data_IF_456672707817
#
_entry.id   IF_456672707817
#
_cell.length_a   1.000
_cell.length_b   1.000
_cell.length_c   1.000
_cell.angle_alpha   90.00
_cell.angle_beta   90.00
_cell.angle_gamma   90.00
#
_symmetry.space_group_name_H-M   'P 1'
#
loop_
_entity.id
_entity.type
_entity.pdbx_description
1 polymer ?
#
# COMPACT_ATOMS: atom_id res chain seq x y z
N UNK A 1 -58.08 9.68 0.77
CA UNK A 1 -57.81 9.06 2.79
C UNK A 1 -56.64 8.39 2.43
N UNK A 2 -55.57 8.15 2.87
CA UNK A 2 -54.92 9.25 4.23
C UNK A 2 -53.43 9.47 3.44
N UNK A 3 -52.99 11.61 4.34
CA UNK A 3 -52.09 12.06 4.26
C UNK A 3 -51.14 11.25 4.80
N UNK A 4 -49.90 11.36 4.42
CA UNK A 4 -48.66 11.13 4.66
C UNK A 4 -47.62 12.56 5.36
N UNK A 5 -48.10 13.10 6.83
CA UNK A 5 -47.52 13.77 7.34
C UNK A 5 -46.60 13.95 7.31
N UNK A 6 -45.06 15.05 6.59
CA UNK A 6 -44.00 14.90 6.96
C UNK A 6 -44.40 15.03 8.62
N UNK A 7 -43.36 14.59 9.34
CA UNK A 7 -43.46 14.73 10.80
C UNK A 7 -42.45 16.18 10.85
N UNK A 8 -42.85 16.85 12.07
CA UNK A 8 -42.03 17.81 11.77
C UNK A 8 -40.44 17.76 12.15
N UNK A 9 -39.56 18.02 11.91
CA UNK A 9 -37.93 18.63 12.27
C UNK A 9 -38.06 19.33 13.57
N UNK A 10 -37.82 18.57 14.96
CA UNK A 10 -37.47 19.10 16.35
C UNK A 10 -36.26 19.03 16.07
N UNK A 11 -36.60 20.70 16.22
CA UNK A 11 -35.14 21.24 16.19
C UNK A 11 -35.58 21.38 17.96
N UNK A 12 -34.81 20.37 18.50
CA UNK A 12 -34.36 20.47 19.64
C UNK A 12 -32.91 21.51 19.97
N UNK A 13 -32.69 22.42 20.70
CA UNK A 13 -31.33 22.77 20.76
C UNK A 13 -30.75 21.71 21.45
N UNK A 14 -29.50 21.68 20.91
CA UNK A 14 -28.49 20.60 21.66
C UNK A 14 -28.33 21.90 22.45
N UNK A 15 -28.18 20.74 24.02
CA UNK A 15 -27.77 21.20 25.54
C UNK A 15 -26.94 22.34 24.83
N UNK A 16 -26.87 23.82 25.65
CA UNK A 16 -25.39 24.47 25.40
C UNK A 16 -24.14 23.91 26.30
N UNK A 17 -23.15 23.48 25.89
CA UNK A 17 -22.48 22.84 26.36
C UNK A 17 -21.65 23.98 27.70
N UNK A 18 -21.16 23.40 28.67
CA UNK A 18 -20.75 23.99 29.94
C UNK A 18 -19.32 25.07 29.46
N UNK A 19 -18.71 25.76 29.93
CA UNK A 19 -17.84 26.69 29.68
C UNK A 19 -16.28 25.21 29.84
N UNK A 20 -16.03 24.53 30.49
CA UNK A 20 -15.14 23.66 30.78
C UNK A 20 -15.39 22.28 28.89
N UNK A 21 -16.83 22.63 29.11
CA UNK A 21 -16.92 21.20 27.59
C UNK A 21 -16.33 21.91 26.49
N UNK A 22 -16.65 23.48 26.22
CA UNK A 22 -16.17 24.52 25.03
C UNK A 22 -14.84 24.16 25.08
N UNK A 23 -14.08 24.41 26.23
CA UNK A 23 -12.61 24.56 26.03
C UNK A 23 -12.20 23.66 26.07
N UNK A 24 -12.66 22.31 26.34
CA UNK A 24 -12.00 21.41 26.22
C UNK A 24 -12.30 20.59 24.37
N UNK A 25 -13.09 20.78 23.74
CA UNK A 25 -13.58 20.80 22.78
C UNK A 25 -13.16 21.65 21.51
N UNK A 26 -12.13 22.92 22.24
CA UNK A 26 -11.76 23.60 21.51
C UNK A 26 -10.19 23.62 21.39
N UNK A 27 -9.69 22.71 22.69
CA UNK A 27 -8.99 22.35 22.62
C UNK A 27 -8.27 20.71 21.82
N UNK A 28 -9.21 20.03 21.32
CA UNK A 28 -9.11 18.98 20.98
C UNK A 28 -9.28 19.42 19.51
N UNK A 29 -10.21 20.13 19.15
CA UNK A 29 -10.12 20.51 17.59
C UNK A 29 -8.42 21.18 17.26
N UNK A 30 -7.90 22.36 18.15
CA UNK A 30 -6.56 22.46 18.23
C UNK A 30 -5.32 21.63 17.51
N UNK A 31 -5.60 20.41 18.73
CA UNK A 31 -4.82 18.92 18.59
C UNK A 31 -4.93 18.15 17.33
N UNK A 32 -6.31 18.51 16.34
CA UNK A 32 -6.59 17.56 15.52
C UNK A 32 -5.99 18.40 14.47
N UNK A 33 -5.54 19.95 14.03
CA UNK A 33 -5.37 20.53 13.26
C UNK A 33 -3.79 20.51 13.39
N UNK A 34 -3.28 20.57 14.68
CA UNK A 34 -1.89 20.43 14.61
C UNK A 34 -1.45 19.05 13.97
N UNK A 35 -2.24 17.51 14.40
CA UNK A 35 -1.64 16.62 13.73
C UNK A 35 -1.95 16.48 12.40
N UNK A 36 -3.31 17.24 11.80
CA UNK A 36 -3.02 17.28 10.29
C UNK A 36 -1.77 17.83 10.08
N UNK A 37 -1.30 19.06 10.57
CA UNK A 37 -0.05 19.27 9.71
C UNK A 37 0.72 18.75 9.51
N UNK A 38 1.35 17.56 10.77
CA UNK A 38 2.14 16.89 10.89
C UNK A 38 2.15 15.47 10.17
N UNK A 39 0.91 15.21 9.28
CA UNK A 39 0.64 13.95 8.64
C UNK A 39 1.43 13.24 8.00
N UNK A 40 2.25 14.17 6.94
CA UNK A 40 3.76 13.44 6.48
C UNK A 40 4.61 12.60 7.34
N UNK A 41 4.62 13.28 8.24
CA UNK A 41 5.47 12.96 8.88
C UNK A 41 5.54 11.19 9.44
N UNK A 42 4.68 10.76 9.60
CA UNK A 42 4.49 9.22 10.11
C UNK A 42 4.64 8.50 8.48
N UNK A 43 4.28 8.72 7.36
CA UNK A 43 4.52 7.84 6.08
C UNK A 43 5.75 8.14 5.37
N UNK A 44 6.01 8.92 6.08
CA UNK A 44 7.98 9.25 5.81
C UNK A 44 8.41 8.64 6.52
N UNK A 45 8.35 8.52 7.92
CA UNK A 45 8.94 7.55 8.70
C UNK A 45 8.94 6.42 8.68
N UNK A 46 7.42 6.00 7.97
CA UNK A 46 7.73 4.51 7.47
C UNK A 46 8.27 4.35 6.31
N UNK A 47 8.13 5.45 5.49
CA UNK A 47 9.16 5.24 4.42
C UNK A 47 10.55 4.63 4.48
N UNK A 48 11.47 5.68 5.30
CA UNK A 48 12.74 5.30 5.80
C UNK A 48 12.88 4.49 6.69
N UNK A 49 11.67 3.53 7.55
CA UNK A 49 12.43 2.33 7.92
C UNK A 49 11.95 1.03 7.39
N UNK A 50 11.02 1.38 6.09
CA UNK A 50 11.20 -0.01 5.07
C UNK A 50 12.73 0.19 4.03
N UNK A 51 12.88 1.30 3.96
CA UNK A 51 14.55 1.89 2.96
C UNK A 51 15.80 1.04 3.55
N UNK A 52 15.45 1.32 5.09
CA UNK A 52 16.56 1.64 6.27
C UNK A 52 16.35 -0.42 6.55
N UNK A 53 15.16 -1.15 5.95
CA UNK A 53 15.27 -2.69 6.58
C UNK A 53 15.07 -2.69 8.18
N UNK A 54 14.52 -1.92 8.41
CA UNK A 54 13.95 -1.83 10.66
C UNK A 54 13.09 -2.05 10.64
N UNK A 55 11.78 -2.86 9.39
CA UNK A 55 10.91 -3.83 9.84
C UNK A 55 10.94 -5.26 10.00
N UNK A 56 11.77 -5.38 8.59
CA UNK A 56 13.04 -6.75 8.59
C UNK A 56 13.34 -7.13 9.49
N UNK A 57 14.38 -6.16 9.72
CA UNK A 57 15.13 -6.79 11.33
C UNK A 57 14.42 -6.49 12.58
N UNK A 58 13.25 -5.69 13.21
CA UNK A 58 12.49 -6.05 13.94
C UNK A 58 12.07 -7.66 13.82
N UNK A 59 11.44 -8.09 13.06
CA UNK A 59 10.26 -8.75 12.77
C UNK A 59 11.36 -10.60 12.19
N UNK A 60 12.62 -10.34 12.47
CA UNK A 60 13.59 -11.18 12.09
C UNK A 60 13.77 -12.08 13.54
N UNK A 61 13.70 -11.43 14.64
CA UNK A 61 14.01 -11.97 15.65
C UNK A 61 13.11 -12.94 16.42
N UNK A 62 13.56 -13.97 17.18
CA UNK A 62 12.38 -14.95 17.99
C UNK A 62 11.06 -14.02 18.31
N UNK A 63 10.20 -14.90 18.16
CA UNK A 63 8.34 -14.49 18.96
C UNK A 63 8.78 -13.82 20.74
N UNK A 64 8.88 -12.84 20.95
CA UNK A 64 9.06 -12.13 22.47
C UNK A 64 10.36 -11.72 22.47
N UNK A 65 11.52 -11.48 21.60
CA UNK A 65 12.45 -10.76 21.71
C UNK A 65 12.38 -9.40 21.19
N UNK A 66 12.55 -8.47 22.12
CA UNK A 66 12.59 -7.26 21.59
C UNK A 66 14.03 -6.55 21.79
N UNK A 67 13.90 -5.42 21.11
CA UNK A 67 15.80 -5.04 20.61
C UNK A 67 15.48 -3.44 20.69
N UNK A 68 16.62 -2.90 21.50
CA UNK A 68 16.82 -1.43 21.39
C UNK A 68 17.52 -0.91 20.25
N UNK A 69 17.25 0.37 20.09
CA UNK A 69 17.37 0.72 18.80
C UNK A 69 18.84 0.95 18.43
N UNK A 70 20.02 0.64 19.45
CA UNK A 70 21.56 0.23 18.73
C UNK A 70 21.48 -1.49 18.10
N UNK A 71 20.34 -2.04 19.18
CA UNK A 71 20.42 -3.38 18.65
C UNK A 71 19.88 -3.31 17.14
N UNK A 72 18.94 -2.58 17.05
CA UNK A 72 18.65 -2.37 15.75
C UNK A 72 19.41 -2.19 14.31
N UNK A 73 20.18 -0.75 14.85
CA UNK A 73 21.36 -0.11 14.05
C UNK A 73 22.68 -1.51 13.90
N UNK A 74 22.81 -1.92 14.79
CA UNK A 74 23.98 -3.43 14.91
C UNK A 74 23.44 -4.39 13.49
N UNK A 75 21.88 -4.51 13.27
CA UNK A 75 21.41 -5.59 12.50
C UNK A 75 21.03 -4.90 11.10
N UNK A 76 21.08 -3.96 10.89
CA UNK A 76 20.45 -3.35 9.47
C UNK A 76 21.41 -3.99 8.50
N UNK A 77 20.58 -3.66 7.32
CA UNK A 77 21.64 -4.52 6.34
C UNK A 77 22.28 -3.63 5.73
N UNK A 78 22.59 -2.18 5.89
CA UNK A 78 23.04 -1.09 5.28
C UNK A 78 23.55 -0.51 7.09
N UNK A 79 25.08 -0.53 6.86
CA UNK A 79 25.14 0.13 8.06
C UNK A 79 25.34 1.39 8.76
N UNK A 80 25.05 2.29 9.51
CA UNK A 80 25.17 3.42 9.13
C UNK A 80 26.00 4.04 9.46
N UNK A 81 26.89 5.21 9.28
CA UNK A 81 28.27 5.50 9.58
C UNK A 81 27.98 7.00 10.16
N UNK A 82 27.02 7.09 10.88
CA UNK A 82 26.06 8.38 11.87
C UNK A 82 26.47 7.49 12.98
N UNK A 83 26.99 8.15 14.07
CA UNK A 83 27.19 8.14 15.28
C UNK A 83 25.98 8.08 16.13
N UNK A 84 25.16 9.17 15.68
CA UNK A 84 23.76 8.95 16.32
C UNK A 84 22.93 8.33 15.99
N UNK A 85 23.04 7.34 15.01
CA UNK A 85 21.90 6.64 14.15
C UNK A 85 20.68 6.04 15.27
N UNK A 86 21.57 5.47 16.71
CA UNK A 86 20.50 4.55 17.95
C UNK A 86 19.84 5.68 18.40
N UNK A 87 19.83 7.36 18.58
CA UNK A 87 19.09 8.15 18.89
C UNK A 87 18.34 8.67 18.11
N UNK A 88 18.59 8.58 16.86
CA UNK A 88 17.61 9.31 15.98
C UNK A 88 16.61 7.81 15.24
N UNK A 89 17.14 6.84 15.48
CA UNK A 89 16.43 6.12 15.12
C UNK A 89 15.30 5.60 16.42
N UNK A 90 15.05 5.59 17.50
CA UNK A 90 14.82 5.68 18.11
C UNK A 90 13.42 6.66 18.18
N UNK A 91 13.67 7.69 18.02
CA UNK A 91 12.97 9.00 17.78
C UNK A 91 11.63 8.07 16.70
N UNK A 92 12.19 8.06 15.47
CA UNK A 92 11.28 6.93 14.52
C UNK A 92 10.36 6.09 15.05
N UNK A 93 11.33 5.25 15.62
CA UNK A 93 10.41 3.71 16.44
C UNK A 93 9.47 4.58 17.71
N UNK A 94 9.62 5.71 17.99
CA UNK A 94 8.58 6.11 18.51
C UNK A 94 7.60 6.46 18.20
N UNK A 95 7.47 7.03 16.88
CA UNK A 95 6.39 7.80 15.72
C UNK A 95 5.71 6.49 14.80
N UNK A 96 6.51 5.31 15.44
CA UNK A 96 5.60 4.39 14.32
C UNK A 96 5.20 3.30 15.44
N UNK A 97 5.33 3.32 16.53
CA UNK A 97 4.97 2.53 17.93
C UNK A 97 3.14 3.42 18.38
N UNK A 98 3.42 4.94 18.26
CA UNK A 98 2.39 5.67 18.08
C UNK A 98 1.12 5.44 16.84
N UNK A 99 1.65 5.04 16.15
CA UNK A 99 0.89 4.68 15.05
C UNK A 99 0.59 2.92 15.05
N UNK A 100 1.10 2.37 15.81
CA UNK A 100 0.71 0.60 16.45
C UNK A 100 1.48 0.12 14.79
N UNK A 101 2.69 0.59 14.57
CA UNK A 101 3.34 -0.41 12.99
C UNK A 101 4.39 -1.33 14.35
N UNK A 102 4.98 -0.52 15.39
CA UNK A 102 5.32 -1.08 16.42
C UNK A 102 4.94 -1.21 17.66
N UNK A 103 5.14 -1.85 18.91
CA UNK A 103 4.99 -1.73 20.26
C UNK A 103 6.68 -1.20 21.15
N UNK A 104 6.13 -0.85 22.23
CA UNK A 104 7.79 -0.66 23.12
C UNK A 104 7.40 -0.92 24.28
N UNK A 105 8.59 -1.08 25.15
CA UNK A 105 8.39 -1.34 26.65
C UNK A 105 9.93 -0.44 27.02
N UNK A 106 10.22 -0.28 27.89
CA UNK A 106 10.91 0.36 28.95
C UNK A 106 11.81 -0.64 29.60
N UNK A 107 13.27 -0.63 29.11
CA UNK A 107 14.29 -1.43 29.73
C UNK A 107 14.38 -1.72 31.19
N UNK A 108 14.28 -2.61 32.06
CA UNK A 108 14.04 -3.12 33.32
C UNK A 108 14.70 -2.03 33.96
N UNK A 109 16.07 -2.53 33.56
CA UNK A 109 17.64 -2.31 34.52
C UNK A 109 17.81 -0.80 34.15
N UNK A 110 17.56 0.02 32.92
CA UNK A 110 18.13 1.10 32.25
C UNK A 110 16.72 2.19 32.13
N UNK A 111 16.09 2.17 33.03
CA UNK A 111 14.84 2.99 32.81
C UNK A 111 14.60 4.58 31.83
N UNK A 112 15.45 5.03 31.00
CA UNK A 112 15.78 5.14 29.78
C UNK A 112 16.27 4.84 28.45
N UNK A 113 16.32 3.81 28.19
CA UNK A 113 16.28 2.98 27.18
C UNK A 113 14.76 2.14 26.72
N UNK A 114 14.71 2.47 25.48
CA UNK A 114 13.55 2.02 24.99
C UNK A 114 13.82 0.36 24.19
N UNK A 115 12.77 -0.18 24.34
CA UNK A 115 13.11 -1.81 23.28
C UNK A 115 11.98 -1.95 22.64
N UNK A 116 12.11 -2.56 21.31
CA UNK A 116 10.99 -2.22 20.43
C UNK A 116 10.62 -3.86 20.02
N UNK A 117 9.50 -3.88 19.39
CA UNK A 117 8.90 -5.20 18.85
C UNK A 117 7.93 -4.75 17.33
N UNK A 118 7.63 -6.13 16.96
CA UNK A 118 6.96 -5.63 15.63
C UNK A 118 5.57 -6.07 16.13
N UNK A 119 4.79 -5.24 15.54
CA UNK A 119 2.88 -5.37 15.69
C UNK A 119 2.71 -6.04 14.45
N UNK A 120 1.68 -6.85 14.85
CA UNK A 120 0.98 -7.97 13.83
C UNK A 120 0.70 -6.96 12.44
N UNK A 121 0.60 -6.05 12.04
CA UNK A 121 0.81 -4.83 10.41
C UNK A 121 1.63 -5.40 9.89
N UNK A 122 3.10 -5.53 10.69
CA UNK A 122 4.37 -5.47 9.71
C UNK A 122 4.58 -6.45 9.01
N UNK A 123 3.78 -7.59 9.06
CA UNK A 123 3.87 -9.05 8.79
C UNK A 123 3.55 -8.42 6.98
N UNK A 124 2.70 -7.80 6.99
CA UNK A 124 2.09 -7.53 5.35
C UNK A 124 3.27 -6.34 5.03
N UNK A 125 3.96 -5.48 5.29
CA UNK A 125 4.99 -4.83 4.82
C UNK A 125 6.08 -5.82 4.44
N UNK A 126 6.80 -6.93 5.10
CA UNK A 126 7.56 -8.10 5.10
C UNK A 126 7.91 -8.32 3.45
N UNK A 127 9.10 -8.85 3.02
CA UNK A 127 9.19 -9.50 1.54
C UNK A 127 10.02 -10.37 2.34
N UNK A 128 9.57 -11.30 2.42
CA UNK A 128 9.99 -12.70 2.38
C UNK A 128 10.39 -13.83 1.67
N UNK A 129 10.49 -12.91 0.59
CA UNK A 129 10.63 -13.91 -0.99
C UNK A 129 9.69 -15.43 -0.72
N UNK A 130 8.86 -15.90 -0.19
CA UNK A 130 8.31 -16.90 -0.23
C UNK A 130 6.96 -16.98 -1.16
N UNK A 131 6.98 -15.46 -2.10
CA UNK A 131 5.64 -15.11 -2.56
C UNK A 131 4.46 -15.05 -2.05
N UNK A 132 4.31 -14.29 -0.66
CA UNK A 132 3.41 -14.15 -0.19
C UNK A 132 2.60 -12.73 -0.48
N UNK A 133 3.87 -11.96 -1.08
CA UNK A 133 2.99 -10.57 -1.53
C UNK A 133 3.83 -9.68 -0.32
N UNK A 134 3.55 -8.39 -0.75
CA UNK A 134 3.96 -7.24 0.47
C UNK A 134 2.82 -6.18 -0.15
N UNK A 135 2.80 -5.19 0.84
CA UNK A 135 2.34 -4.29 0.96
C UNK A 135 3.46 -2.76 0.85
N UNK A 136 5.16 -2.80 1.09
CA UNK A 136 5.63 -2.33 1.12
C UNK A 136 6.24 -1.52 -0.31
N UNK A 137 6.53 -2.55 -1.68
CA UNK A 137 6.38 -1.74 -2.77
C UNK A 137 5.58 -1.12 -2.91
N UNK A 138 4.11 -1.20 -3.03
CA UNK A 138 2.53 -0.45 -3.14
C UNK A 138 3.20 1.11 -2.64
N UNK A 139 3.36 0.66 -0.99
CA UNK A 139 3.61 1.59 -0.41
C UNK A 139 5.02 2.81 -0.87
N UNK A 140 5.63 2.45 -0.91
CA UNK A 140 6.94 2.99 -1.24
C UNK A 140 7.07 3.88 -3.05
N UNK A 141 5.64 3.01 -3.77
CA UNK A 141 5.73 3.66 -5.12
C UNK A 141 4.61 5.22 -4.96
N UNK A 142 3.63 5.10 -3.77
CA UNK A 142 2.93 5.98 -3.68
C UNK A 142 3.55 7.47 -3.02
N UNK A 143 4.50 6.99 -2.04
CA UNK A 143 5.58 8.19 -1.91
C UNK A 143 6.76 8.09 -2.64
N UNK A 144 6.81 7.94 -3.83
CA UNK A 144 7.95 8.30 -5.31
C UNK A 144 8.27 9.69 -5.45
N UNK A 145 8.69 10.34 -5.88
CA UNK A 145 8.72 11.81 -6.53
C UNK A 145 7.67 11.40 -7.58
N UNK A 146 7.71 10.78 -8.47
CA UNK A 146 6.72 10.53 -9.41
C UNK A 146 5.11 10.86 -9.19
N UNK A 147 5.23 10.38 -7.78
CA UNK A 147 3.69 10.35 -7.51
C UNK A 147 3.57 11.88 -6.68
N UNK A 148 4.76 12.16 -5.84
CA UNK A 148 4.80 13.35 -5.09
C UNK A 148 4.61 14.66 -5.75
N UNK A 149 5.11 14.38 -7.28
CA UNK A 149 5.24 15.93 -8.48
C UNK A 149 3.59 15.67 -8.94
N UNK A 150 2.88 14.19 -9.03
CA UNK A 150 1.53 14.73 -9.29
C UNK A 150 0.54 15.27 -8.55
N UNK A 151 0.63 15.08 -6.85
CA UNK A 151 0.01 15.78 -5.90
C UNK A 151 -0.11 17.15 -5.92
N UNK A 152 1.22 17.81 -6.23
CA UNK A 152 1.13 19.28 -6.69
C UNK A 152 0.24 19.95 -7.36
N UNK A 153 -0.17 18.69 -8.56
CA UNK A 153 -0.94 19.20 -9.39
C UNK A 153 -2.68 19.18 -9.51
N UNK A 154 -2.80 18.61 -8.12
CA UNK A 154 -4.40 18.20 -8.04
C UNK A 154 -4.97 19.20 -8.08
N UNK A 155 -4.70 20.66 -7.29
CA UNK A 155 -5.65 22.00 -7.59
C UNK A 155 -6.26 22.11 -8.96
N UNK A 156 -4.95 22.13 -10.17
CA UNK A 156 -4.96 22.47 -11.14
C UNK A 156 -6.28 21.35 -11.73
N UNK A 157 -6.25 19.94 -11.09
CA UNK A 157 -7.46 19.11 -11.83
C UNK A 157 -9.15 19.85 -11.87
N UNK A 158 -9.06 20.80 -10.56
CA UNK A 158 -10.04 21.12 -10.21
C UNK A 158 -10.20 22.34 -10.94
N UNK A 159 -9.40 23.51 -11.15
CA UNK A 159 -9.66 24.34 -11.89
C UNK A 159 -9.38 24.34 -13.57
N UNK A 160 -9.07 23.41 -14.09
CA UNK A 160 -8.75 23.20 -15.64
C UNK A 160 -9.52 21.87 -16.10
N UNK A 161 -9.52 20.95 -15.39
CA UNK A 161 -10.40 19.81 -15.41
C UNK A 161 -9.36 18.75 -15.91
N UNK A 162 -7.78 19.13 -15.86
CA UNK A 162 -7.02 18.49 -16.75
C UNK A 162 -6.46 17.28 -15.36
N UNK A 163 -6.03 16.01 -16.00
CA UNK A 163 -5.54 14.98 -15.59
C UNK A 163 -4.04 15.04 -14.79
N UNK A 164 -4.06 15.49 -13.31
CA UNK A 164 -3.01 15.78 -12.60
C UNK A 164 -1.69 15.33 -12.83
N UNK A 165 -1.51 13.50 -13.14
CA UNK A 165 -0.42 12.98 -14.20
C UNK A 165 0.37 13.55 -15.31
N UNK A 166 -0.80 13.70 -15.79
CA UNK A 166 -0.61 14.90 -17.56
C UNK A 166 -0.02 15.25 -17.29
N UNK A 167 -0.34 16.58 -16.35
CA UNK A 167 0.43 17.97 -15.92
C UNK A 167 1.26 18.31 -14.86
N UNK A 168 1.93 17.13 -14.51
CA UNK A 168 2.94 16.80 -13.74
C UNK A 168 4.25 16.41 -14.73
N UNK A 169 3.75 15.45 -15.61
CA UNK A 169 4.82 14.75 -16.30
C UNK A 169 4.83 14.88 -18.03
N UNK A 170 3.86 15.88 -18.19
CA UNK A 170 3.56 15.61 -19.85
C UNK A 170 3.22 14.83 -20.73
N UNK A 171 2.73 13.70 -19.84
CA UNK A 171 2.37 12.49 -21.14
C UNK A 171 1.38 11.63 -19.61
N UNK A 172 0.63 10.79 -20.25
CA UNK A 172 -0.02 9.57 -19.29
C UNK A 172 0.89 9.12 -18.82
N UNK A 173 0.29 8.51 -17.28
CA UNK A 173 0.63 7.36 -16.52
C UNK A 173 0.95 6.29 -17.54
N UNK A 174 0.18 5.54 -18.21
CA UNK A 174 0.54 4.53 -18.89
C UNK A 174 1.88 4.79 -19.96
N UNK A 175 2.11 5.82 -20.48
CA UNK A 175 2.81 6.04 -21.85
C UNK A 175 4.32 6.21 -20.82
N UNK A 176 4.42 7.06 -19.73
CA UNK A 176 5.16 7.49 -18.56
C UNK A 176 5.69 5.69 -18.16
N UNK A 177 5.33 5.16 -17.61
CA UNK A 177 5.71 3.45 -17.16
C UNK A 177 6.09 3.07 -18.06
N UNK A 178 5.95 3.03 -19.76
CA UNK A 178 6.12 2.04 -20.92
C UNK A 178 7.75 3.16 -21.00
N UNK A 179 7.92 4.44 -20.91
CA UNK A 179 9.44 5.23 -21.33
C UNK A 179 10.63 5.09 -20.19
N UNK A 180 9.70 5.24 -19.11
CA UNK A 180 10.78 5.11 -17.76
C UNK A 180 10.81 3.72 -17.45
N UNK A 181 12.07 3.11 -17.70
CA UNK A 181 11.96 1.86 -17.25
C UNK A 181 12.14 1.75 -15.56
N UNK A 182 12.79 1.96 -14.91
CA UNK A 182 13.01 2.18 -13.27
C UNK A 182 11.75 2.39 -12.53
N UNK A 183 11.14 3.23 -13.35
CA UNK A 183 9.49 3.88 -13.07
C UNK A 183 8.50 2.26 -13.10
N UNK A 184 8.63 1.93 -14.10
CA UNK A 184 7.58 1.02 -14.44
C UNK A 184 8.07 -0.61 -14.07
N UNK A 185 9.51 -0.60 -13.70
CA UNK A 185 9.48 -1.88 -13.07
C UNK A 185 9.31 -1.77 -11.87
N UNK A 186 9.84 -0.52 -10.80
CA UNK A 186 8.65 -0.22 -9.76
C UNK A 186 7.44 -0.25 -9.09
N UNK A 187 6.17 0.15 -10.64
CA UNK A 187 5.11 0.04 -10.74
C UNK A 187 4.71 -1.50 -10.94
N UNK A 188 5.39 -1.96 -11.18
CA UNK A 188 4.99 -4.12 -11.91
C UNK A 188 5.32 -4.51 -10.37
N UNK A 189 6.25 -4.48 -9.84
CA UNK A 189 7.03 -5.14 -8.97
C UNK A 189 5.84 -4.75 -7.63
N UNK A 190 5.40 -3.41 -7.40
CA UNK A 190 4.07 -3.32 -6.64
C UNK A 190 2.87 -3.60 -6.92
N UNK A 191 2.35 -3.62 -8.15
CA UNK A 191 1.28 -4.23 -8.59
C UNK A 191 1.27 -5.58 -8.34
N UNK A 192 2.08 -6.40 -8.82
CA UNK A 192 2.51 -7.91 -8.17
C UNK A 192 2.74 -8.19 -7.07
N UNK A 193 3.18 -7.42 -5.75
CA UNK A 193 3.16 -8.08 -4.78
C UNK A 193 1.81 -7.48 -3.61
N UNK A 194 1.41 -6.59 -4.09
CA UNK A 194 0.09 -6.17 -3.70
C UNK A 194 -1.51 -7.09 -4.30
N UNK A 195 -1.51 -7.71 -5.21
CA UNK A 195 -2.22 -8.28 -5.84
C UNK A 195 -2.13 -9.79 -5.48
N UNK A 196 -0.61 -10.19 -5.13
CA UNK A 196 -0.70 -11.45 -4.73
C UNK A 196 -1.07 -12.42 -3.17
N UNK A 197 -1.00 -10.99 -2.16
CA UNK A 197 -1.82 -10.81 -1.02
C UNK A 197 -2.93 -10.91 -1.36
N UNK A 198 -3.84 -10.32 -2.23
CA UNK A 198 -4.84 -9.73 -2.02
C UNK A 198 -5.82 -11.42 -2.95
N UNK A 199 -5.35 -11.91 -3.71
CA UNK A 199 -5.72 -13.01 -4.60
C UNK A 199 -5.33 -14.46 -4.11
N UNK A 200 -4.37 -14.71 -3.43
CA UNK A 200 -4.64 -15.34 -2.30
C UNK A 200 -5.51 -15.80 -1.23
N UNK A 201 -5.99 -14.60 -1.00
CA UNK A 201 -7.40 -14.58 -0.01
C UNK A 201 -8.90 -14.74 -0.90
N UNK A 202 -8.44 -13.79 -2.44
CA UNK A 202 -9.59 -14.35 -3.10
C UNK A 202 -9.87 -16.03 -3.39
N UNK A 203 -8.63 -16.53 -4.10
CA UNK A 203 -8.83 -17.77 -4.03
C UNK A 203 -8.99 -19.03 -2.77
N UNK A 204 -9.11 -18.40 -1.74
CA UNK A 204 -9.25 -19.13 -0.74
C UNK A 204 -11.14 -19.36 -0.85
N UNK A 205 -11.71 -17.94 -0.70
CA UNK A 205 -13.32 -17.86 -0.46
C UNK A 205 -13.99 -18.06 -1.86
N UNK A 206 -13.47 -17.28 -3.26
CA UNK A 206 -14.05 -17.61 -4.37
C UNK A 206 -14.07 -18.74 -5.30
N UNK A 207 -14.99 -19.34 -5.36
CA UNK A 207 -15.33 -20.97 -6.21
C UNK A 207 -15.48 -20.66 -7.52
N UNK A 208 -15.77 -19.34 -8.03
CA UNK A 208 -16.06 -19.44 -9.38
C UNK A 208 -15.51 -19.41 -10.68
N UNK A 209 -14.20 -19.73 -10.24
CA UNK A 209 -13.06 -20.56 -11.26
C UNK A 209 -13.16 -21.94 -11.28
N UNK A 210 -14.15 -22.74 -10.59
CA UNK A 210 -13.85 -24.04 -11.02
C UNK A 210 -14.63 -24.60 -12.10
N UNK A 211 -15.46 -24.12 -12.88
CA UNK A 211 -15.78 -24.89 -14.08
C UNK A 211 -15.63 -23.72 -15.33
N UNK A 212 -14.58 -22.78 -15.24
CA UNK A 212 -14.14 -22.01 -15.66
C UNK A 212 -13.02 -22.71 -16.62
N UNK A 213 -12.59 -23.14 -17.84
CA UNK A 213 -11.73 -23.99 -19.10
C UNK A 213 -10.53 -22.46 -19.56
N UNK A 214 -11.23 -21.89 -19.86
CA UNK A 214 -10.13 -20.45 -20.62
C UNK A 214 -10.67 -18.86 -19.55
N UNK A 215 -9.59 -18.46 -19.42
CA UNK A 215 -9.69 -17.30 -18.44
C UNK A 215 -8.54 -16.34 -18.92
N UNK A 216 -9.06 -14.91 -19.61
CA UNK A 216 -8.68 -13.92 -19.59
C UNK A 216 -8.88 -12.78 -18.58
N UNK A 217 -6.91 -12.35 -18.02
CA UNK A 217 -6.78 -11.21 -17.16
C UNK A 217 -5.94 -9.95 -18.12
N UNK A 218 -7.35 -8.85 -17.86
CA UNK A 218 -7.07 -7.89 -18.63
C UNK A 218 -6.72 -6.59 -17.98
N UNK A 219 -5.34 -6.58 -18.81
CA UNK A 219 -4.78 -5.15 -17.18
C UNK A 219 -3.90 -6.27 -16.13
N UNK A 220 -3.90 -7.62 -16.60
CA UNK A 220 -2.91 -8.66 -15.91
C UNK A 220 -1.28 -8.19 -15.44
N UNK A 221 -0.97 -7.61 -15.62
CA UNK A 221 0.59 -7.15 -15.85
C UNK A 221 1.71 -7.77 -16.21
N UNK A 222 2.37 -8.17 -15.55
CA UNK A 222 3.19 -9.32 -15.63
C UNK A 222 2.74 -10.97 -15.06
N UNK A 223 1.32 -10.74 -15.63
CA UNK A 223 0.48 -11.76 -15.33
C UNK A 223 0.73 -12.92 -13.84
N UNK A 224 0.83 -12.42 -12.41
CA UNK A 224 1.44 -13.08 -11.32
C UNK A 224 -0.28 -13.58 -11.19
N UNK A 225 -1.34 -12.68 -10.95
CA UNK A 225 -3.04 -12.90 -10.32
C UNK A 225 -2.73 -14.38 -11.28
N UNK A 226 -2.83 -14.52 -12.78
CA UNK A 226 -2.74 -15.83 -13.36
C UNK A 226 -2.27 -16.88 -13.27
N UNK A 227 -0.88 -16.42 -12.61
CA UNK A 227 0.07 -17.56 -12.11
C UNK A 227 -0.37 -18.50 -10.90
N UNK A 228 -0.62 -17.68 -9.72
CA UNK A 228 -1.54 -17.94 -8.95
C UNK A 228 -3.09 -18.51 -9.13
N UNK A 229 -3.56 -18.05 -9.92
CA UNK A 229 -4.56 -19.25 -10.09
C UNK A 229 -4.70 -20.31 -10.68
N UNK A 230 -4.32 -20.16 -11.90
CA UNK A 230 -3.16 -21.55 -12.66
C UNK A 230 -2.99 -22.51 -11.83
N UNK A 231 -2.18 -22.37 -11.24
CA UNK A 231 -1.39 -23.08 -9.51
C UNK A 231 -2.22 -23.60 -8.96
N UNK A 232 -3.90 -23.25 -8.47
CA UNK A 232 -4.94 -24.02 -8.12
C UNK A 232 -5.30 -24.68 -8.90
N UNK A 233 -6.13 -23.93 -9.70
CA UNK A 233 -6.70 -24.49 -10.91
C UNK A 233 -6.23 -25.01 -11.94
N UNK A 234 -5.39 -25.65 -12.51
CA UNK A 234 -4.24 -26.43 -13.33
C UNK A 234 -5.26 -26.63 -14.52
N UNK A 235 -6.37 -26.71 -14.66
CA UNK A 235 -7.08 -27.19 -15.96
C UNK A 235 -7.64 -25.60 -16.88
N UNK A 236 -7.44 -24.31 -15.75
CA UNK A 236 -7.47 -23.31 -16.38
C UNK A 236 -6.23 -22.94 -17.56
N UNK A 237 -6.58 -22.72 -18.79
CA UNK A 237 -5.91 -22.28 -19.67
C UNK A 237 -6.31 -20.52 -19.33
N UNK A 238 -4.71 -20.30 -18.69
CA UNK A 238 -4.67 -18.82 -18.56
C UNK A 238 -4.35 -17.96 -19.54
N UNK A 239 -5.03 -16.39 -19.79
CA UNK A 239 -4.39 -15.90 -21.34
C UNK A 239 -4.06 -14.26 -20.56
N UNK A 240 -3.13 -13.95 -20.10
CA UNK A 240 -2.30 -12.80 -19.32
C UNK A 240 -2.45 -11.90 -20.55
N UNK A 241 -3.13 -10.83 -20.53
CA UNK A 241 -3.48 -9.44 -21.38
C UNK A 241 -3.08 -8.67 -21.12
N UNK A 242 -2.02 -7.55 -21.85
CA UNK A 242 -1.51 -6.16 -20.97
C UNK A 242 -0.97 -5.61 -22.43
N UNK A 243 -0.42 -4.30 -22.21
CA UNK A 243 0.05 -3.52 -23.02
C UNK A 243 1.79 -4.26 -23.53
N UNK A 244 2.03 -4.19 -24.72
CA UNK A 244 3.60 -4.87 -24.91
C UNK A 244 4.34 -4.61 -24.49
N UNK A 245 4.66 -3.28 -23.57
CA UNK A 245 5.67 -2.86 -22.85
C UNK A 245 5.58 -3.35 -21.79
N UNK A 246 4.43 -3.97 -21.02
CA UNK A 246 4.72 -4.28 -19.89
C UNK A 246 4.56 -6.21 -19.93
N UNK A 247 4.28 -6.82 -21.09
CA UNK A 247 4.51 -8.31 -21.99
C UNK A 247 5.57 -8.60 -21.92
N UNK A 248 6.14 -7.66 -22.23
CA UNK A 248 7.91 -7.78 -23.09
C UNK A 248 8.90 -8.36 -21.97
N UNK A 249 8.19 -8.45 -20.49
CA UNK A 249 9.46 -8.47 -19.26
C UNK A 249 8.64 -9.67 -18.72
N UNK A 250 7.19 -9.81 -19.02
CA UNK A 250 6.48 -10.97 -17.98
C UNK A 250 7.53 -12.00 -17.87
N UNK A 251 7.14 -13.09 -16.78
CA UNK A 251 7.69 -14.26 -16.32
C UNK A 251 6.64 -15.48 -16.91
N UNK A 252 7.41 -16.59 -17.54
CA UNK A 252 6.71 -17.68 -17.57
C UNK A 252 6.13 -18.42 -16.44
N UNK A 253 4.98 -18.47 -15.98
CA UNK A 253 4.19 -19.21 -15.80
C UNK A 253 3.48 -20.40 -16.25
N UNK A 254 3.20 -21.77 -15.72
CA UNK A 254 2.77 -22.70 -16.20
C UNK A 254 1.40 -22.40 -16.33
N UNK A 255 0.79 -23.02 -17.73
CA UNK A 255 -0.85 -23.00 -17.74
C UNK A 255 -1.10 -21.24 -18.29
N UNK A 256 -0.19 -20.01 -18.49
CA UNK A 256 -0.18 -18.83 -18.95
C UNK A 256 0.33 -18.76 -19.90
N UNK A 257 -0.90 -17.73 -20.62
CA UNK A 257 0.33 -17.54 -21.96
C UNK A 257 0.02 -15.81 -22.15
N UNK A 258 1.03 -15.45 -22.22
CA UNK A 258 1.13 -13.59 -22.24
C UNK A 258 0.49 -13.18 -23.88
N UNK A 259 -0.30 -12.70 -23.99
CA UNK A 259 -0.96 -11.69 -25.09
C UNK A 259 -0.66 -10.21 -24.93
N UNK A 260 0.15 -9.61 -25.74
CA UNK A 260 0.36 -7.64 -25.56
C UNK A 260 -1.25 -7.42 -26.58
N UNK A 261 -1.55 -6.35 -26.45
CA UNK A 261 -2.57 -6.17 -27.07
C UNK A 261 -3.27 -4.60 -26.47
N UNK A 262 -4.30 -3.76 -26.96
CA UNK A 262 -5.01 -2.43 -26.44
C UNK A 262 -6.75 -2.98 -26.04
N UNK A 263 -6.58 -3.16 -24.83
CA UNK A 263 -8.55 -3.85 -24.12
C UNK A 263 -9.10 -2.66 -24.80
N UNK A 264 -8.92 -1.75 -25.21
CA UNK A 264 -10.00 0.00 -26.04
C UNK A 264 -10.28 -0.67 -27.22
N UNK A 265 -9.18 -1.73 -28.23
CA UNK A 265 -9.30 -2.28 -29.85
C UNK A 265 -10.33 -3.38 -29.29
N UNK A 266 -9.45 -4.74 -28.66
CA UNK A 266 -10.01 -6.03 -28.72
C UNK A 266 -9.45 -6.51 -27.25
N UNK A 267 -10.21 -7.73 -26.96
CA UNK A 267 -9.74 -8.62 -25.72
C UNK A 267 -9.72 -9.79 -26.20
N UNK A 268 -8.74 -10.84 -25.64
CA UNK A 268 -8.82 -12.16 -26.46
C UNK A 268 -9.96 -12.74 -25.63
N UNK A 269 -10.78 -13.76 -26.49
CA UNK A 269 -11.73 -14.54 -26.51
C UNK A 269 -11.70 -15.79 -25.67
N UNK A 270 -12.51 -15.62 -24.09
CA UNK A 270 -11.91 -16.61 -23.24
C UNK A 270 -13.30 -16.88 -22.60
N UNK A 271 -13.47 -18.14 -21.90
CA UNK A 271 -15.07 -18.26 -21.10
C UNK A 271 -15.60 -17.60 -20.01
N UNK A 272 -14.49 -16.83 -19.65
CA UNK A 272 -14.30 -15.51 -18.54
C UNK A 272 -13.34 -14.49 -18.42
N UNK A 273 -13.74 -13.95 -18.12
CA UNK A 273 -13.05 -12.23 -17.69
C UNK A 273 -12.51 -11.92 -16.44
N UNK A 274 -11.46 -11.84 -16.08
CA UNK A 274 -10.99 -11.20 -14.95
C UNK A 274 -10.44 -10.12 -15.18
N UNK A 275 -10.97 -9.03 -14.57
CA UNK A 275 -10.82 -7.59 -14.02
C UNK A 275 -10.42 -7.25 -12.93
N UNK A 276 -8.80 -6.94 -11.97
CA UNK A 276 -8.50 -6.68 -10.84
C UNK A 276 -8.69 -5.00 -11.12
N UNK A 277 -9.90 -4.63 -10.50
CA UNK A 277 -9.72 -3.19 -10.64
C UNK A 277 -8.49 -2.34 -9.14
N UNK A 278 -7.55 -1.33 -9.12
CA UNK A 278 -7.24 -1.34 -7.63
C UNK A 278 -7.83 0.14 -7.77
N UNK A 279 -8.62 0.58 -6.75
CA UNK A 279 -9.54 1.66 -6.28
C UNK A 279 -7.93 2.72 -5.43
N UNK A 280 -7.88 3.05 -6.15
CA UNK A 280 -6.56 4.30 -5.86
C UNK A 280 -7.91 5.06 -5.83
N UNK A 281 -8.05 6.15 -4.91
CA UNK A 281 -9.03 7.24 -5.15
C UNK A 281 -8.58 8.44 -6.12
#
# INVERSE_FOLDING_TARGET
MANHLQEPLSTSPKPSLTKEEQQLEEETVSLQAQSLVNTMAFPMVLKAALELGVIDTISAVDEGVWLSPSEIVLRLPIKPTNLEAPVLLDRMLILLASHSILKYRMHETRKTEREYAAEPVCKFFLNRGDGSGSLASLFLINLSEVYFKTWTNLKDVILEGNDAFSAAHGMKLFDYIGSNKPFGEMFSKSMSEASTLTMKKVLEAYKGFKDVNTLVDVGGGIGTVLGLVTSKYPHIKGINFDLPSVVAYAPLYPGVKHVSGDMFTEIPKADAILMKVSSSI
#
